data_IF_763838808062
#
_entry.id   IF_763838808062
#
_cell.length_a   1.000
_cell.length_b   1.000
_cell.length_c   1.000
_cell.angle_alpha   90.00
_cell.angle_beta   90.00
_cell.angle_gamma   90.00
#
_symmetry.space_group_name_H-M   'P 1'
#
loop_
_entity.id
_entity.type
_entity.pdbx_description
1 polymer ?
#
# COMPACT_ATOMS: atom_id res chain seq x y z
N UNK A 1 6.91 6.45 -8.88
CA UNK A 1 5.86 5.96 -10.38
C UNK A 1 4.95 7.38 -10.51
N UNK A 2 4.91 8.19 -12.11
CA UNK A 2 4.11 9.04 -11.72
C UNK A 2 3.21 8.49 -13.18
N UNK A 3 1.87 9.43 -12.79
CA UNK A 3 0.92 9.04 -13.58
C UNK A 3 0.82 8.98 -15.00
N UNK A 4 1.18 9.02 -16.15
CA UNK A 4 1.44 9.53 -17.53
C UNK A 4 0.61 9.96 -18.07
N UNK A 5 -0.30 9.98 -17.72
CA UNK A 5 -2.11 10.74 -18.14
C UNK A 5 -1.98 11.73 -17.17
N UNK A 6 -2.73 12.80 -17.19
CA UNK A 6 -3.92 13.76 -16.72
C UNK A 6 -4.20 13.27 -15.67
N UNK A 7 -5.33 12.81 -16.75
CA UNK A 7 -7.04 11.91 -16.30
C UNK A 7 -6.67 10.67 -15.03
N UNK A 8 -5.44 9.99 -15.29
CA UNK A 8 -5.24 9.19 -14.43
C UNK A 8 -5.12 9.35 -13.09
N UNK A 9 -3.65 9.93 -13.14
CA UNK A 9 -3.13 11.17 -11.57
C UNK A 9 -4.75 11.82 -11.01
N UNK A 10 -5.74 12.82 -11.79
CA UNK A 10 -6.45 13.41 -11.25
C UNK A 10 -7.82 12.51 -10.78
N UNK A 11 -7.66 11.09 -11.14
CA UNK A 11 -8.69 10.41 -10.53
C UNK A 11 -8.23 9.32 -9.58
N UNK A 12 -6.79 9.18 -9.53
CA UNK A 12 -5.94 8.53 -8.25
C UNK A 12 -6.22 10.20 -7.18
N UNK A 13 -5.85 11.12 -7.36
CA UNK A 13 -6.11 11.81 -6.38
C UNK A 13 -7.35 12.61 -5.80
N UNK A 14 -8.35 12.22 -6.46
CA UNK A 14 -9.72 12.51 -5.85
C UNK A 14 -10.02 10.89 -5.19
N UNK A 15 -9.56 9.89 -5.47
CA UNK A 15 -9.53 9.05 -4.34
C UNK A 15 -9.38 8.63 -3.14
N UNK A 16 -7.98 9.42 -3.77
CA UNK A 16 -7.12 9.54 -2.25
C UNK A 16 -7.48 10.57 -1.30
N UNK A 17 -7.84 11.77 -1.83
CA UNK A 17 -8.76 12.63 -0.92
C UNK A 17 -10.16 12.18 -0.24
N UNK A 18 -10.91 11.19 -1.01
CA UNK A 18 -11.84 10.88 -0.35
C UNK A 18 -11.49 9.93 0.39
N UNK A 19 -10.62 9.29 0.79
CA UNK A 19 -9.94 7.85 1.49
C UNK A 19 -9.12 8.83 2.91
N UNK A 20 -8.57 9.70 2.72
CA UNK A 20 -8.27 10.58 3.55
C UNK A 20 -8.73 11.16 4.25
N UNK A 21 -9.83 11.98 4.19
CA UNK A 21 -11.13 12.28 4.84
C UNK A 21 -11.98 11.63 5.65
N UNK A 22 -12.36 10.42 4.95
CA UNK A 22 -13.13 9.45 5.53
C UNK A 22 -13.01 8.20 6.40
N UNK A 23 -11.95 7.37 5.84
CA UNK A 23 -11.35 6.69 6.62
C UNK A 23 -10.83 6.76 8.42
N UNK A 24 -10.66 8.08 8.31
CA UNK A 24 -10.30 8.61 9.44
C UNK A 24 -11.75 8.67 10.75
N UNK A 25 -12.52 9.30 9.86
CA UNK A 25 -13.85 9.81 10.25
C UNK A 25 -14.46 8.62 10.82
N UNK A 26 -14.50 7.01 10.38
CA UNK A 26 -15.33 6.08 9.79
C UNK A 26 -14.94 5.08 10.89
N UNK A 27 -13.14 4.94 10.85
CA UNK A 27 -13.05 4.60 11.94
C UNK A 27 -13.13 4.96 13.20
N UNK A 28 -12.83 6.44 13.62
CA UNK A 28 -13.73 6.98 14.67
C UNK A 28 -15.16 6.53 15.10
N UNK A 29 -16.04 6.46 14.13
CA UNK A 29 -17.59 6.40 14.35
C UNK A 29 -17.55 5.07 15.09
N UNK A 30 -16.71 4.09 14.30
CA UNK A 30 -16.58 2.45 14.88
C UNK A 30 -15.61 2.48 16.32
N UNK A 31 -15.03 3.49 16.81
CA UNK A 31 -14.80 3.34 17.82
C UNK A 31 -13.23 2.65 17.44
N UNK A 32 -12.80 2.33 16.57
CA UNK A 32 -11.23 2.10 16.70
C UNK A 32 -10.31 2.78 17.04
N UNK A 33 -9.27 2.45 17.71
CA UNK A 33 -8.12 3.17 18.34
C UNK A 33 -6.75 2.03 18.20
N UNK A 34 -7.34 1.29 17.49
CA UNK A 34 -5.63 0.38 17.30
C UNK A 34 -5.46 -0.23 15.51
N UNK A 35 -4.19 -0.68 15.98
CA UNK A 35 -4.01 -1.30 14.57
C UNK A 35 -4.57 -2.41 14.38
N UNK A 36 -4.43 -3.29 14.96
CA UNK A 36 -5.13 -4.94 14.70
C UNK A 36 -6.65 -4.54 14.93
N UNK A 37 -7.29 -3.92 15.28
CA UNK A 37 -9.04 -3.81 14.97
C UNK A 37 -8.91 -2.70 13.72
N UNK A 38 -8.25 -1.85 12.97
CA UNK A 38 -7.78 -0.75 11.84
C UNK A 38 -7.89 -2.12 11.10
N UNK A 39 -6.84 -3.42 11.02
CA UNK A 39 -6.64 -3.58 9.80
C UNK A 39 -8.02 -5.02 10.06
N UNK A 40 -8.43 -5.15 11.05
CA UNK A 40 -9.75 -6.38 11.18
C UNK A 40 -10.82 -6.14 10.52
N UNK A 41 -11.28 -4.07 10.42
CA UNK A 41 -12.34 -3.68 10.24
C UNK A 41 -11.65 -3.27 8.44
N UNK A 42 -10.78 -3.02 7.67
CA UNK A 42 -10.63 -2.21 6.67
C UNK A 42 -11.34 -3.08 5.24
N UNK A 43 -11.03 -4.53 5.66
CA UNK A 43 -12.06 -5.23 4.40
C UNK A 43 -13.64 -4.89 4.43
N UNK A 44 -13.95 -4.04 5.62
CA UNK A 44 -15.88 -3.98 5.42
C UNK A 44 -15.63 -2.78 5.01
N UNK A 45 -14.98 -1.57 5.34
CA UNK A 45 -14.86 -0.04 4.64
C UNK A 45 -14.01 -0.54 3.27
N UNK A 46 -13.33 -0.98 2.45
CA UNK A 46 -13.14 -1.14 1.35
C UNK A 46 -14.71 -1.36 0.52
N UNK A 47 -15.27 -2.65 1.35
CA UNK A 47 -16.73 -3.26 0.38
C UNK A 47 -17.31 -1.69 0.12
N UNK A 48 -18.23 -0.98 1.36
CA UNK A 48 -18.82 0.30 1.67
C UNK A 48 -17.81 1.21 0.80
N UNK A 49 -16.94 1.41 0.54
CA UNK A 49 -16.12 2.40 0.65
C UNK A 49 -16.52 2.23 -1.30
N UNK A 50 -16.17 1.03 -1.79
CA UNK A 50 -16.17 1.05 -2.75
C UNK A 50 -18.39 0.89 -3.60
N UNK A 51 -18.76 0.74 -2.66
CA UNK A 51 -19.81 0.73 -3.31
C UNK A 51 -20.69 2.01 -3.31
N UNK A 52 -20.33 2.91 -2.93
CA UNK A 52 -20.26 4.75 -2.69
C UNK A 52 -19.77 5.29 -3.70
N UNK A 53 -18.14 4.71 -4.11
CA UNK A 53 -17.22 6.03 -5.07
C UNK A 53 -17.10 5.40 -6.20
N UNK A 54 -16.90 3.80 -6.14
CA UNK A 54 -15.96 3.15 -7.10
C UNK A 54 -16.63 3.35 -8.28
N UNK A 55 -15.72 3.78 -10.06
CA UNK A 55 -16.52 3.74 -11.23
C UNK A 55 -15.63 2.76 -11.35
N UNK A 56 -16.84 2.61 -12.74
CA UNK A 56 -16.10 1.00 -13.67
C UNK A 56 -15.42 1.50 -14.55
N UNK A 57 -14.18 1.25 -14.85
CA UNK A 57 -13.09 1.42 -16.27
C UNK A 57 -13.41 1.70 -17.78
N UNK A 58 -13.37 3.04 -18.15
CA UNK A 58 -13.95 3.17 -19.62
C UNK A 58 -14.00 1.91 -20.45
N UNK A 59 -12.53 1.75 -20.12
CA UNK A 59 -11.93 0.33 -20.69
C UNK A 59 -11.85 -0.21 -20.00
N UNK A 60 -12.31 -2.16 -19.82
CA UNK A 60 -12.25 -2.97 -19.13
C UNK A 60 -10.93 -3.67 -19.44
N UNK A 61 -10.34 -3.58 -20.67
CA UNK A 61 -9.50 -4.65 -20.67
C UNK A 61 -7.93 -4.15 -19.88
N UNK A 62 -8.02 -5.71 -19.08
CA UNK A 62 -6.72 -6.15 -18.32
C UNK A 62 -5.21 -5.50 -18.76
N UNK A 63 -4.62 -4.24 -18.47
CA UNK A 63 -3.07 -3.51 -19.20
C UNK A 63 -2.04 -4.01 -18.30
N UNK A 64 -2.32 -4.60 -17.13
CA UNK A 64 -1.26 -4.68 -16.32
C UNK A 64 -0.04 -6.11 -16.74
N UNK A 65 0.73 -6.07 -16.87
CA UNK A 65 1.77 -6.75 -17.17
C UNK A 65 2.04 -8.10 -16.42
N UNK A 66 2.00 -9.57 -16.81
CA UNK A 66 1.91 -10.49 -15.67
C UNK A 66 3.35 -10.36 -14.64
N UNK A 67 3.29 -10.95 -13.87
CA UNK A 67 4.69 -10.82 -12.45
C UNK A 67 5.45 -11.63 -13.22
N UNK A 68 6.56 -11.46 -13.63
CA UNK A 68 7.94 -12.38 -14.46
C UNK A 68 8.70 -12.42 -13.65
N UNK A 69 9.13 -12.13 -12.18
CA UNK A 69 9.92 -12.17 -11.34
C UNK A 69 9.32 -13.32 -10.28
N UNK A 70 10.03 -14.57 -10.33
CA UNK A 70 9.82 -15.49 -9.18
C UNK A 70 9.61 -15.28 -7.91
N UNK A 71 9.32 -15.97 -7.14
CA UNK A 71 8.92 -15.76 -5.70
C UNK A 71 10.23 -15.27 -5.00
N UNK A 72 11.14 -16.16 -5.18
CA UNK A 72 12.55 -15.60 -4.23
C UNK A 72 13.18 -14.11 -4.65
N UNK A 73 12.74 -13.81 -6.29
CA UNK A 73 13.01 -12.45 -6.23
C UNK A 73 12.48 -11.31 -5.76
N UNK A 74 10.86 -11.77 -5.83
CA UNK A 74 9.74 -10.66 -5.29
C UNK A 74 10.32 -10.58 -3.46
N UNK A 75 10.60 -11.59 -2.62
CA UNK A 75 10.64 -11.68 -1.46
C UNK A 75 12.25 -10.57 -1.41
N UNK A 76 13.18 -10.77 -2.01
CA UNK A 76 14.26 -9.90 -2.23
C UNK A 76 13.87 -8.40 -2.69
N UNK A 77 13.23 -7.99 -3.52
CA UNK A 77 12.98 -6.59 -3.94
C UNK A 77 11.81 -6.21 -2.42
N UNK A 78 11.00 -6.84 -2.14
CA UNK A 78 10.10 -6.20 -0.84
C UNK A 78 10.82 -6.24 0.69
N UNK A 79 11.67 -6.91 0.42
CA UNK A 79 13.05 -6.95 1.61
C UNK A 79 12.71 -5.29 2.70
N UNK A 80 13.33 -5.12 3.75
CA UNK A 80 13.67 -3.79 4.20
C UNK A 80 15.32 -3.91 3.83
N UNK A 81 16.29 -3.31 3.19
CA UNK A 81 17.20 -3.06 2.72
C UNK A 81 17.99 -1.89 2.93
N UNK A 82 19.62 -2.55 4.14
CA UNK A 82 19.99 -1.44 4.76
C UNK A 82 21.48 -1.66 4.16
N UNK A 83 22.04 -0.15 3.76
CA UNK A 83 23.28 -0.48 3.41
C UNK A 83 24.26 -0.15 4.85
N UNK A 84 25.10 -0.95 5.02
CA UNK A 84 26.24 -1.24 5.83
C UNK A 84 27.25 -1.14 5.23
N UNK A 85 28.68 -0.71 6.39
CA UNK A 85 30.11 -1.02 6.11
C UNK A 85 30.58 -2.08 7.10
N UNK A 86 31.25 -3.24 6.10
CA UNK A 86 31.90 -4.06 6.75
C UNK A 86 32.81 -3.62 7.83
N UNK A 87 33.08 -4.43 8.74
CA UNK A 87 34.32 -3.97 9.96
C UNK A 87 35.79 -4.69 8.80
N UNK A 88 37.01 -3.86 9.25
CA UNK A 88 37.92 -4.95 9.16
C UNK A 88 37.94 -6.34 9.65
N UNK A 89 37.39 -6.95 10.43
CA UNK A 89 37.29 -8.22 11.43
C UNK A 89 35.87 -8.74 10.48
N UNK A 90 35.42 -8.19 9.33
CA UNK A 90 34.28 -8.91 8.53
C UNK A 90 32.94 -9.01 9.32
N UNK A 91 32.41 -7.72 10.07
CA UNK A 91 31.22 -8.19 11.51
C UNK A 91 30.52 -6.37 10.90
N UNK A 92 29.32 -7.00 11.20
CA UNK A 92 28.53 -5.68 11.04
C UNK A 92 27.23 -5.97 12.60
N UNK A 93 27.18 -5.17 12.87
CA UNK A 93 25.58 -4.81 14.21
C UNK A 93 24.65 -4.21 13.36
N UNK A 94 23.58 -4.91 13.58
CA UNK A 94 21.91 -4.85 13.13
C UNK A 94 21.09 -4.31 14.46
N UNK A 95 20.91 -3.46 14.82
CA UNK A 95 19.86 -3.00 16.01
C UNK A 95 20.19 -3.59 17.54
N UNK A 96 21.32 -3.66 18.02
CA UNK A 96 22.36 -4.19 18.65
C UNK A 96 22.19 -5.65 19.18
N UNK A 97 21.34 -6.43 18.41
CA UNK A 97 21.64 -7.74 18.37
C UNK A 97 23.03 -8.13 17.61
N UNK A 98 23.16 -9.40 18.27
CA UNK A 98 24.22 -9.73 17.35
C UNK A 98 23.76 -10.98 16.86
#
# INVERSE_FOLDING_TARGET
>A
ICANSPQAKGRVERANQTLQDRLIKEMRLEGISSIEDANAWLDSFIIDFNRRFARPAKYPKDLHRPVLESSEDLDDIFAWQESRKLSKTLTFRYDKMI
#
